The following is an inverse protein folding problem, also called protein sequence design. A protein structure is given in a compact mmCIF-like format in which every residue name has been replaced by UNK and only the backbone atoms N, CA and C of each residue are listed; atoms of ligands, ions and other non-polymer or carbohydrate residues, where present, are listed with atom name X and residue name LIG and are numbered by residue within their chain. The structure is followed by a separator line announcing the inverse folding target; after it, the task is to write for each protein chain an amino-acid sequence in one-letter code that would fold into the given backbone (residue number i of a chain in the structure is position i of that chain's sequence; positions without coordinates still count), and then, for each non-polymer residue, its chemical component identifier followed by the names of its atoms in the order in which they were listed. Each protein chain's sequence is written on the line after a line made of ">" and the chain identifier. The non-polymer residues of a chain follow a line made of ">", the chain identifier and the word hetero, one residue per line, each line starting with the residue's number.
data_IF_026944781311
#
_entry.id   IF_026944781311
#
_cell.length_a   1.000
_cell.length_b   1.000
_cell.length_c   1.000
_cell.angle_alpha   90.00
_cell.angle_beta   90.00
_cell.angle_gamma   90.00
#
_symmetry.space_group_name_H-M   'P 1'
#
loop_
_entity.id
_entity.type
_entity.pdbx_description
1 polymer ?
#
# COMPACT_ATOMS: atom_id res chain seq x y z
N UNK A 1 68.20 -5.89 -25.57
CA UNK A 1 68.76 -4.86 -24.64
C UNK A 1 67.62 -3.57 -24.67
N UNK A 2 66.41 -3.61 -24.13
CA UNK A 2 65.51 -3.13 -23.85
C UNK A 2 65.05 -2.37 -22.67
N UNK A 3 64.92 -1.19 -23.07
CA UNK A 3 65.17 0.09 -22.33
C UNK A 3 64.43 -0.16 -21.27
N UNK A 4 64.20 0.15 -20.00
CA UNK A 4 63.41 0.32 -18.62
C UNK A 4 62.99 1.41 -18.80
N UNK A 5 62.09 2.16 -19.14
CA UNK A 5 61.80 3.67 -19.29
C UNK A 5 60.97 3.66 -17.30
N UNK A 6 61.75 4.44 -16.69
CA UNK A 6 61.60 5.19 -15.36
C UNK A 6 60.28 6.22 -15.83
N UNK A 7 59.17 5.74 -15.01
CA UNK A 7 57.77 6.58 -15.09
C UNK A 7 58.02 7.54 -13.62
N UNK A 8 58.38 8.98 -14.46
CA UNK A 8 58.05 10.06 -13.47
C UNK A 8 56.50 9.95 -12.69
N UNK A 9 56.79 9.96 -11.70
CA UNK A 9 55.41 10.13 -10.75
C UNK A 9 55.45 11.83 -10.29
N UNK A 10 54.60 12.27 -10.87
CA UNK A 10 54.53 13.77 -10.46
C UNK A 10 53.44 13.73 -9.20
N UNK A 11 54.47 14.53 -8.22
CA UNK A 11 53.73 14.51 -6.89
C UNK A 11 52.61 15.47 -6.91
N UNK A 12 51.20 14.96 -5.92
CA UNK A 12 49.96 15.73 -6.14
C UNK A 12 49.54 16.29 -5.37
N UNK A 13 50.40 17.74 -5.70
CA UNK A 13 49.78 19.16 -4.94
C UNK A 13 48.35 19.18 -4.50
N UNK A 14 48.36 18.96 -3.14
CA UNK A 14 47.25 18.77 -2.30
C UNK A 14 46.84 20.22 -1.82
N UNK A 15 47.25 21.55 -2.34
CA UNK A 15 46.75 22.58 -2.07
C UNK A 15 46.32 23.58 -2.55
N UNK A 16 45.40 22.20 -3.95
CA UNK A 16 44.11 23.21 -5.02
C UNK A 16 42.80 22.58 -4.01
N UNK A 17 42.69 21.45 -2.97
CA UNK A 17 41.45 21.35 -2.24
C UNK A 17 40.47 22.46 -1.79
N UNK A 18 41.08 23.98 -1.93
CA UNK A 18 40.59 24.44 -1.47
C UNK A 18 39.28 25.73 -1.56
N UNK A 19 38.81 24.53 -2.52
CA UNK A 19 37.62 24.65 -3.04
C UNK A 19 36.74 23.98 -3.32
N UNK A 20 36.41 23.34 -1.93
CA UNK A 20 34.98 22.76 -1.44
C UNK A 20 34.26 23.78 -1.41
N UNK A 21 33.16 24.27 -2.07
CA UNK A 21 32.22 24.83 -1.87
C UNK A 21 31.42 24.98 -0.20
N UNK A 22 31.96 25.85 0.70
CA UNK A 22 30.83 25.42 2.20
C UNK A 22 29.76 25.87 1.64
N UNK A 23 28.55 24.44 1.50
CA UNK A 23 27.16 24.44 1.58
C UNK A 23 26.70 25.64 2.69
N UNK A 24 26.01 26.18 1.90
CA UNK A 24 25.80 27.69 2.73
C UNK A 24 24.36 27.35 2.92
N UNK A 25 23.73 26.28 4.49
CA UNK A 25 22.71 25.93 4.58
C UNK A 25 21.58 27.20 4.75
N UNK A 26 22.08 28.19 4.63
CA UNK A 26 20.72 29.47 5.25
C UNK A 26 20.16 29.78 3.64
N UNK A 27 20.80 29.31 2.79
CA UNK A 27 20.47 29.36 1.19
C UNK A 27 19.09 28.54 0.81
N UNK A 28 18.69 27.44 1.93
CA UNK A 28 17.76 26.48 1.78
C UNK A 28 16.43 27.11 1.57
N UNK A 29 15.71 27.04 0.29
CA UNK A 29 14.15 28.08 0.66
C UNK A 29 13.59 26.71 0.78
N UNK A 30 12.87 26.37 1.93
CA UNK A 30 12.15 25.31 2.12
C UNK A 30 10.54 25.76 1.75
N UNK A 31 9.79 26.79 1.22
CA UNK A 31 8.85 26.95 0.64
C UNK A 31 8.39 26.11 -0.48
N UNK A 32 9.26 25.87 -1.62
CA UNK A 32 9.08 25.42 -2.69
C UNK A 32 8.89 23.44 -2.14
N UNK A 33 9.14 23.05 -1.15
CA UNK A 33 8.98 21.23 -1.01
C UNK A 33 7.72 21.17 -0.91
N UNK A 34 7.22 20.88 -2.42
CA UNK A 34 5.70 20.15 -2.84
C UNK A 34 5.93 18.80 -1.93
N UNK A 35 5.49 18.88 -0.77
CA UNK A 35 5.33 17.07 -0.18
C UNK A 35 4.05 17.34 -0.46
N UNK A 36 3.66 16.81 -1.57
CA UNK A 36 2.61 16.06 -2.14
C UNK A 36 2.08 15.29 -1.00
N UNK A 37 0.71 15.61 0.06
CA UNK A 37 0.52 15.21 1.58
C UNK A 37 0.10 13.51 0.67
N UNK A 38 1.06 12.38 0.49
CA UNK A 38 0.13 11.26 0.56
C UNK A 38 -0.51 11.03 1.43
N UNK A 39 -1.68 11.37 0.76
CA UNK A 39 -3.25 10.79 1.63
C UNK A 39 -3.21 10.07 3.02
N UNK A 40 -3.24 10.86 3.42
CA UNK A 40 -2.94 10.26 5.20
C UNK A 40 -3.52 9.20 5.18
N UNK A 41 -2.81 8.03 5.53
CA UNK A 41 -3.44 6.36 5.44
C UNK A 41 -4.20 7.15 6.60
N UNK A 42 -5.67 7.01 5.80
CA UNK A 42 -7.41 7.44 6.91
C UNK A 42 -7.08 6.24 8.00
N UNK A 43 -6.78 7.08 9.26
CA UNK A 43 -6.38 6.28 10.42
C UNK A 43 -7.96 6.34 10.83
N UNK A 44 -8.72 5.21 9.98
CA UNK A 44 -9.79 4.73 10.64
C UNK A 44 -10.12 4.59 12.32
N UNK A 45 -10.54 5.60 12.83
CA UNK A 45 -10.43 5.20 14.43
C UNK A 45 -12.41 4.05 14.59
N UNK A 46 -12.37 3.22 15.48
CA UNK A 46 -13.15 2.03 15.20
C UNK A 46 -14.53 2.59 15.72
N UNK A 47 -15.01 3.59 15.83
CA UNK A 47 -15.99 4.32 16.82
C UNK A 47 -17.23 4.07 16.58
N UNK A 48 -17.59 3.59 14.93
CA UNK A 48 -18.51 3.36 14.42
C UNK A 48 -18.78 2.10 14.16
N UNK A 49 -19.02 1.10 15.41
CA UNK A 49 -19.69 0.00 15.46
C UNK A 49 -21.43 0.79 14.91
N UNK A 50 -21.37 0.55 13.53
CA UNK A 50 -23.34 1.10 12.90
C UNK A 50 -23.59 0.51 12.02
N UNK A 51 -22.57 -0.23 11.39
CA UNK A 51 -22.80 -0.48 9.79
C UNK A 51 -22.88 -2.42 9.56
N UNK A 52 -24.09 -3.15 10.14
CA UNK A 52 -24.19 -4.60 9.51
C UNK A 52 -23.33 -4.82 8.84
N UNK A 53 -22.48 -5.97 7.99
CA UNK A 53 -22.18 -6.30 6.64
C UNK A 53 -22.84 -5.86 5.90
N UNK A 54 -22.19 -5.12 4.86
CA UNK A 54 -22.65 -4.71 3.59
C UNK A 54 -24.19 -4.42 3.61
N UNK A 55 -24.56 -3.29 4.69
CA UNK A 55 -25.87 -2.67 5.05
C UNK A 55 -26.83 -3.32 4.69
N UNK A 56 -27.13 -4.34 4.68
CA UNK A 56 -28.15 -5.78 4.63
C UNK A 56 -28.15 -6.11 2.99
N UNK A 57 -27.17 -5.22 2.39
CA UNK A 57 -27.30 -5.64 0.69
C UNK A 57 -27.06 -7.22 0.23
N UNK A 58 -27.60 -7.58 -0.62
CA UNK A 58 -26.80 -9.26 -0.85
C UNK A 58 -25.66 -9.22 -1.00
N UNK A 59 -25.01 -10.30 -0.69
CA UNK A 59 -23.59 -10.97 -0.89
C UNK A 59 -23.79 -11.52 -1.98
N UNK A 60 -22.62 -11.21 -3.54
CA UNK A 60 -22.74 -11.60 -4.62
C UNK A 60 -21.30 -12.41 -4.98
N UNK A 61 -20.67 -12.31 -3.91
CA UNK A 61 -19.21 -13.21 -3.81
C UNK A 61 -18.65 -13.78 -2.49
N UNK A 62 -18.54 -14.61 -2.53
CA UNK A 62 -17.76 -15.13 -1.23
C UNK A 62 -16.25 -15.83 -1.51
N UNK A 63 -15.03 -15.68 -0.43
CA UNK A 63 -13.87 -16.47 -1.03
C UNK A 63 -13.26 -16.70 0.26
N UNK A 64 -12.29 -17.70 0.13
CA UNK A 64 -11.90 -18.27 1.51
C UNK A 64 -10.25 -18.45 1.18
N UNK A 65 -9.87 -18.04 1.96
CA UNK A 65 -8.15 -18.22 2.55
C UNK A 65 -7.66 -19.56 2.08
N UNK A 66 -6.43 -20.09 1.84
CA UNK A 66 -6.07 -20.97 1.26
C UNK A 66 -5.65 -22.34 2.76
N UNK A 67 -6.05 -21.83 4.23
CA UNK A 67 -5.91 -22.62 5.10
C UNK A 67 -7.20 -22.52 5.88
N UNK A 68 -8.29 -22.14 5.25
CA UNK A 68 -9.54 -21.83 5.95
C UNK A 68 -9.86 -21.32 7.11
N UNK A 69 -8.69 -19.84 7.64
CA UNK A 69 -8.44 -19.24 8.52
C UNK A 69 -9.17 -17.96 8.49
N UNK A 70 -9.71 -17.50 7.13
CA UNK A 70 -10.02 -16.04 6.53
C UNK A 70 -11.02 -16.49 5.36
N UNK A 71 -12.26 -15.74 5.72
CA UNK A 71 -12.99 -15.71 4.71
C UNK A 71 -13.36 -14.28 4.62
N UNK A 72 -13.73 -13.93 3.22
CA UNK A 72 -14.69 -12.78 2.97
C UNK A 72 -15.83 -12.49 2.00
N UNK A 73 -16.64 -12.08 2.30
CA UNK A 73 -17.87 -11.39 1.53
C UNK A 73 -17.87 -10.43 0.97
N UNK A 74 -18.72 -10.34 -0.09
CA UNK A 74 -18.40 -8.98 -1.12
C UNK A 74 -20.10 -8.76 -1.86
N UNK A 75 -20.37 -7.64 -1.63
CA UNK A 75 -21.60 -6.93 -2.12
C UNK A 75 -22.09 -5.94 -3.21
N UNK A 76 -21.68 -6.28 -4.07
CA UNK A 76 -21.80 -5.69 -5.38
C UNK A 76 -22.75 -4.32 -5.26
N UNK A 77 -23.54 -4.76 -4.94
CA UNK A 77 -24.76 -3.46 -4.68
C UNK A 77 -24.14 -2.41 -3.93
N UNK A 78 -23.70 -2.87 -2.25
CA UNK A 78 -22.85 -1.72 -1.73
C UNK A 78 -21.70 -1.38 -2.07
N UNK A 79 -21.19 -2.17 -2.49
CA UNK A 79 -19.55 -2.33 -3.24
C UNK A 79 -18.69 -1.79 -1.64
N UNK A 80 -18.69 -3.06 -0.95
CA UNK A 80 -18.38 -3.31 0.10
C UNK A 80 -17.75 -5.42 0.46
N UNK A 81 -16.85 -5.00 1.15
CA UNK A 81 -16.38 -6.51 1.57
C UNK A 81 -16.10 -6.46 2.79
N UNK A 82 -16.76 -7.68 3.29
CA UNK A 82 -16.43 -7.97 4.94
C UNK A 82 -15.69 -9.05 5.29
N UNK A 83 -14.95 -8.60 6.27
CA UNK A 83 -14.05 -10.40 6.10
C UNK A 83 -14.51 -10.50 8.05
N UNK A 84 -14.08 -12.21 8.11
CA UNK A 84 -14.70 -12.65 8.96
C UNK A 84 -13.39 -13.78 9.34
N UNK A 85 -13.65 -13.57 10.46
CA UNK A 85 -12.30 -15.09 11.14
C UNK A 85 -12.63 -15.97 11.28
N UNK A 86 -11.70 -17.23 10.99
CA UNK A 86 -12.54 -18.47 10.90
C UNK A 86 -11.35 -19.33 12.22
N UNK A 87 -11.89 -18.88 12.92
CA UNK A 87 -11.29 -20.09 14.41
C UNK A 87 -12.49 -21.24 14.62
N UNK A 88 -11.90 -22.21 15.56
CA UNK A 88 -12.02 -23.68 15.52
C UNK A 88 -13.74 -23.72 15.11
N UNK A 89 -13.56 -24.78 14.42
CA UNK A 89 -15.07 -25.50 13.86
C UNK A 89 -15.88 -26.11 15.24
N UNK A 90 -15.53 -25.87 16.26
CA UNK A 90 -16.36 -26.16 17.14
C UNK A 90 -17.33 -24.67 18.13
N UNK A 91 -17.13 -23.60 17.60
CA UNK A 91 -17.83 -22.58 17.37
C UNK A 91 -18.66 -22.20 15.72
N UNK A 92 -19.95 -22.26 16.22
CA UNK A 92 -21.02 -22.53 15.00
C UNK A 92 -21.10 -21.13 14.46
N UNK A 93 -20.18 -19.80 14.66
CA UNK A 93 -20.43 -18.56 14.40
C UNK A 93 -18.99 -17.97 14.02
N UNK A 94 -18.92 -17.91 12.69
CA UNK A 94 -17.81 -16.66 12.27
C UNK A 94 -17.56 -15.58 13.10
N UNK A 95 -16.54 -14.98 12.98
CA UNK A 95 -16.61 -13.48 13.56
C UNK A 95 -16.08 -12.47 13.10
N UNK A 96 -16.75 -11.87 12.72
CA UNK A 96 -16.58 -10.25 11.93
C UNK A 96 -15.01 -9.85 12.34
N UNK A 97 -14.59 -9.16 11.56
CA UNK A 97 -12.94 -8.63 11.72
C UNK A 97 -13.31 -6.72 10.99
N UNK A 98 -13.62 -7.13 10.11
CA UNK A 98 -13.87 -5.47 9.72
C UNK A 98 -14.48 -5.13 7.86
N UNK A 99 -15.08 -4.56 7.77
CA UNK A 99 -15.70 -3.70 6.26
C UNK A 99 -14.77 -2.84 5.93
N UNK A 100 -14.81 -3.21 4.75
CA UNK A 100 -13.95 -2.57 3.58
C UNK A 100 -14.49 -1.55 2.31
N UNK A 101 -14.74 -0.49 2.29
CA UNK A 101 -15.40 0.17 0.66
C UNK A 101 -14.79 -0.12 -0.17
N UNK A 102 -14.90 -0.04 -1.34
CA UNK A 102 -14.20 -0.29 -3.06
C UNK A 102 -14.73 0.61 -3.48
N UNK A 103 -13.83 1.75 -3.93
CA UNK A 103 -14.37 2.65 -5.48
C UNK A 103 -14.67 2.55 -6.88
N UNK A 104 -13.82 1.00 -7.15
CA UNK A 104 -14.31 0.03 -8.19
C UNK A 104 -15.75 -0.18 -8.19
N UNK A 105 -16.22 0.04 -9.61
CA UNK A 105 -17.20 -0.11 -10.22
C UNK A 105 -17.58 -1.43 -10.67
N UNK A 106 -16.81 -2.31 -10.84
CA UNK A 106 -17.09 -3.58 -11.06
C UNK A 106 -15.76 -4.38 -10.68
N UNK A 107 -16.10 -5.56 -10.05
CA UNK A 107 -14.93 -6.57 -9.26
C UNK A 107 -15.08 -7.54 -10.13
N UNK A 108 -14.33 -8.54 -10.67
CA UNK A 108 -14.81 -9.34 -11.71
C UNK A 108 -14.07 -10.90 -10.63
N UNK A 109 -13.13 -10.83 -10.00
CA UNK A 109 -12.84 -11.50 -9.30
C UNK A 109 -11.22 -10.80 -7.94
N UNK A 110 -11.84 -11.70 -6.93
CA UNK A 110 -11.74 -11.56 -5.82
C UNK A 110 -10.68 -13.02 -5.31
N UNK A 111 -9.44 -12.84 -4.28
CA UNK A 111 -9.13 -13.66 -3.53
C UNK A 111 -8.67 -13.31 -2.59
N UNK A 112 -8.83 -13.98 -1.19
CA UNK A 112 -8.17 -13.59 0.26
C UNK A 112 -7.02 -14.69 0.49
N UNK A 113 -5.67 -13.89 1.38
CA UNK A 113 -4.84 -15.02 1.82
C UNK A 113 -5.14 -14.97 2.74
N UNK A 114 -4.53 -16.03 4.09
CA UNK A 114 -4.41 -16.22 5.39
C UNK A 114 -3.75 -15.05 5.83
N UNK A 115 -3.05 -14.56 5.86
CA UNK A 115 -2.44 -13.52 5.98
C UNK A 115 -3.57 -11.68 6.21
N UNK A 116 -4.92 -12.14 6.20
CA UNK A 116 -5.79 -11.00 5.52
C UNK A 116 -5.52 -10.40 4.16
N UNK A 117 -4.41 -10.23 3.39
CA UNK A 117 -4.20 -9.34 1.95
C UNK A 117 -5.62 -10.27 1.31
N UNK A 118 -5.62 -9.11 0.83
CA UNK A 118 -6.56 -9.38 -0.64
C UNK A 118 -6.20 -9.11 -1.83
N UNK A 119 -6.56 -9.65 -3.08
CA UNK A 119 -6.15 -8.92 -4.55
C UNK A 119 -7.28 -9.02 -5.13
N UNK A 120 -7.76 -8.38 -6.24
CA UNK A 120 -8.96 -8.29 -6.78
C UNK A 120 -8.50 -7.63 -8.15
N UNK A 121 -9.41 -8.22 -9.12
CA UNK A 121 -8.93 -7.73 -10.66
C UNK A 121 -10.59 -6.84 -10.98
N UNK A 122 -10.77 -5.63 -11.02
CA UNK A 122 -11.90 -5.07 -11.52
C UNK A 122 -11.35 -3.84 -13.01
N UNK A 123 -12.19 -3.05 -13.13
CA UNK A 123 -12.18 -2.23 -14.35
C UNK A 123 -12.68 -0.74 -13.59
N UNK A 124 -11.68 -0.24 -14.20
CA UNK A 124 -12.36 1.53 -14.19
C UNK A 124 -12.92 2.12 -15.37
N UNK A 125 -14.17 2.61 -14.76
CA UNK A 125 -14.48 3.15 -15.95
C UNK A 125 -14.08 5.09 -15.97
N UNK A 126 -13.19 5.02 -16.94
CA UNK A 126 -13.22 6.67 -16.83
C UNK A 126 -14.28 7.16 -17.75
N UNK A 127 -15.01 8.05 -16.78
CA UNK A 127 -15.91 8.73 -17.50
C UNK A 127 -15.03 10.14 -18.65
N UNK A 128 -15.12 9.94 -19.34
CA UNK A 128 -14.46 11.15 -20.21
C UNK A 128 -15.63 12.16 -20.16
N UNK A 129 -15.59 13.68 -19.51
CA UNK A 129 -16.33 14.38 -19.94
C UNK A 129 -15.74 15.80 -20.69
#
# INVERSE_FOLDING_TARGET
>A
MDDISVIEINEINVDKIDKIDKIDVDKIDFDNIDVDKNDVDKIFTFDDIGDEPHNGKPITMIEISPKERYLITYSKKDRSIAGWNVEDIDKVQLKFDQTVKIDEDLIYNLCVFDDKKLAYIGYFTRLCS
#
